data_IF_602219659391
#
_entry.id   IF_602219659391
#
_cell.length_a   1.000
_cell.length_b   1.000
_cell.length_c   1.000
_cell.angle_alpha   90.00
_cell.angle_beta   90.00
_cell.angle_gamma   90.00
#
_symmetry.space_group_name_H-M   'P 1'
#
loop_
_entity.id
_entity.type
_entity.pdbx_description
1 polymer ?
#
# COMPACT_ATOMS: atom_id res chain seq x y z
N UNK A 1 -6.39 -12.18 -21.08
CA UNK A 1 -5.32 -12.21 -19.79
C UNK A 1 -5.87 -11.33 -18.96
N UNK A 2 -6.26 -11.04 -17.52
CA UNK A 2 -5.96 -11.74 -16.74
C UNK A 2 -6.41 -12.18 -15.27
N UNK A 3 -6.58 -13.51 -15.04
CA UNK A 3 -7.36 -14.05 -14.28
C UNK A 3 -6.89 -13.61 -12.51
N UNK A 4 -7.23 -12.10 -12.47
CA UNK A 4 -7.07 -11.51 -11.38
C UNK A 4 -7.79 -11.77 -10.04
N UNK A 5 -8.99 -11.66 -10.27
CA UNK A 5 -9.70 -11.78 -9.18
C UNK A 5 -9.88 -12.93 -8.31
N UNK A 6 -9.96 -14.05 -8.88
CA UNK A 6 -9.75 -15.39 -8.22
C UNK A 6 -8.51 -15.50 -7.33
N UNK A 7 -7.18 -14.54 -8.03
CA UNK A 7 -6.30 -14.65 -7.20
C UNK A 7 -6.11 -14.08 -6.00
N UNK A 8 -6.97 -13.06 -5.77
CA UNK A 8 -6.75 -12.41 -4.55
C UNK A 8 -6.93 -12.51 -3.03
N UNK A 9 -8.03 -13.89 -3.77
CA UNK A 9 -8.57 -15.02 -2.10
C UNK A 9 -7.52 -16.26 -2.68
N UNK A 10 -7.82 -16.50 -3.56
CA UNK A 10 -7.56 -18.46 -3.98
C UNK A 10 -5.55 -18.21 -4.25
N UNK A 11 -4.82 -16.94 -4.06
CA UNK A 11 -3.40 -17.09 -4.48
C UNK A 11 -2.34 -17.36 -3.09
N UNK A 12 -3.51 -18.36 -1.97
CA UNK A 12 -3.26 -18.45 -0.89
C UNK A 12 -2.08 -20.03 -0.90
N UNK A 13 -1.35 -20.24 -1.81
CA UNK A 13 -0.66 -21.32 -1.79
C UNK A 13 0.36 -21.03 -3.30
N UNK A 14 1.97 -21.07 -2.42
CA UNK A 14 3.22 -20.74 -3.92
C UNK A 14 3.37 -19.19 -4.13
N UNK A 15 4.08 -18.75 -3.23
CA UNK A 15 4.61 -17.72 -3.10
C UNK A 15 5.58 -17.30 -1.59
N UNK A 16 6.36 -18.55 -1.70
CA UNK A 16 7.43 -18.38 -0.59
C UNK A 16 8.42 -18.26 -1.19
N UNK A 17 9.31 -17.08 -1.43
CA UNK A 17 10.46 -16.54 -1.80
C UNK A 17 11.14 -15.38 -1.06
N UNK A 18 12.22 -15.10 -0.09
CA UNK A 18 12.79 -14.75 0.58
C UNK A 18 11.90 -14.03 2.07
N UNK A 19 11.95 -15.06 3.07
CA UNK A 19 11.90 -14.73 4.66
C UNK A 19 12.59 -13.85 5.09
N UNK A 20 13.89 -13.30 4.39
CA UNK A 20 15.10 -11.96 4.72
C UNK A 20 14.61 -10.78 4.86
N UNK A 21 13.42 -10.17 4.64
CA UNK A 21 12.92 -9.22 4.86
C UNK A 21 11.49 -8.82 5.17
N UNK A 22 11.06 -10.11 5.96
CA UNK A 22 9.41 -10.19 6.39
C UNK A 22 9.58 -9.71 7.97
N UNK A 23 10.85 -9.00 8.42
CA UNK A 23 10.26 -8.05 9.81
C UNK A 23 9.62 -6.97 9.31
N UNK A 24 9.15 -6.83 9.95
CA UNK A 24 8.30 -5.35 10.22
C UNK A 24 8.99 -4.76 11.08
N UNK A 25 9.51 -3.30 10.24
CA UNK A 25 9.97 -1.78 11.17
C UNK A 25 8.26 -1.26 11.39
N UNK A 26 8.42 -0.65 13.14
CA UNK A 26 7.45 0.34 13.39
C UNK A 26 8.15 1.42 12.80
N UNK A 27 6.79 2.68 12.53
CA UNK A 27 7.05 3.98 12.35
C UNK A 27 6.59 4.82 13.44
N UNK A 28 7.16 5.57 13.90
CA UNK A 28 6.57 6.62 14.87
C UNK A 28 5.64 8.02 14.22
N UNK A 29 5.42 8.30 13.10
CA UNK A 29 4.69 9.07 12.08
C UNK A 29 3.04 9.04 12.68
N UNK A 30 2.97 10.02 12.83
CA UNK A 30 1.20 10.11 13.24
C UNK A 30 0.77 11.43 12.18
N UNK A 31 -0.68 11.08 11.96
CA UNK A 31 -1.27 12.45 11.34
C UNK A 31 -0.66 13.55 12.11
N UNK A 32 -1.37 14.54 11.65
CA UNK A 32 -1.30 16.06 12.31
C UNK A 32 -2.65 16.62 12.47
N UNK A 33 -3.09 16.18 13.96
CA UNK A 33 -4.70 16.64 13.75
C UNK A 33 -4.89 18.49 13.60
N UNK A 34 -5.96 18.27 12.89
CA UNK A 34 -6.58 19.67 12.58
C UNK A 34 -5.87 20.35 11.56
N UNK A 35 -4.74 19.66 11.21
CA UNK A 35 -3.77 20.26 10.01
C UNK A 35 -4.54 19.71 8.43
N UNK A 36 -4.41 21.05 7.68
CA UNK A 36 -5.33 20.59 5.88
C UNK A 36 -4.47 19.71 5.72
N UNK A 37 -5.21 18.70 4.78
CA UNK A 37 -4.68 17.64 4.00
C UNK A 37 -4.42 18.19 2.58
N UNK A 38 -3.26 18.29 1.95
CA UNK A 38 -3.08 19.03 1.07
C UNK A 38 -2.70 17.94 -0.23
N UNK A 39 -2.92 16.58 0.03
CA UNK A 39 -2.52 15.58 -1.05
C UNK A 39 -3.55 15.44 -1.87
N UNK A 40 -2.59 15.08 -3.05
CA UNK A 40 -3.27 15.75 -4.45
C UNK A 40 -4.50 17.18 -4.32
N UNK A 41 -4.60 17.73 -3.66
CA UNK A 41 -5.23 19.09 -3.79
C UNK A 41 -3.99 20.42 -4.45
N UNK A 42 -3.17 20.64 -3.84
CA UNK A 42 -2.05 20.93 -4.26
C UNK A 42 -1.16 19.77 -5.23
N UNK A 43 -1.77 19.52 -6.40
CA UNK A 43 -1.23 18.62 -7.33
C UNK A 43 0.26 18.78 -7.24
N UNK A 44 0.79 20.24 -7.83
CA UNK A 44 2.45 20.35 -7.86
C UNK A 44 3.18 20.12 -6.86
N UNK A 45 2.87 20.26 -5.42
CA UNK A 45 3.27 20.59 -4.12
C UNK A 45 3.23 18.68 -3.93
N UNK A 46 2.31 17.64 -4.18
CA UNK A 46 2.23 16.61 -4.38
C UNK A 46 3.29 15.99 -4.91
N UNK A 47 3.05 15.85 -6.09
CA UNK A 47 3.97 15.02 -7.04
C UNK A 47 5.76 15.68 -6.62
N UNK A 48 5.71 17.01 -6.77
CA UNK A 48 7.45 17.39 -5.78
C UNK A 48 7.77 16.32 -4.53
N UNK A 49 6.85 16.30 -3.96
CA UNK A 49 7.19 15.84 -2.57
C UNK A 49 7.13 14.18 -2.75
N UNK A 50 6.01 13.83 -3.70
CA UNK A 50 6.75 12.31 -3.78
C UNK A 50 7.77 11.65 -4.72
N UNK A 51 7.51 12.62 -6.09
CA UNK A 51 9.47 12.34 -6.60
C UNK A 51 10.41 12.78 -5.38
N UNK A 52 10.52 13.24 -4.67
CA UNK A 52 11.64 13.26 -3.30
C UNK A 52 11.68 12.48 -2.62
N UNK A 53 10.36 11.81 -2.59
CA UNK A 53 10.45 10.58 -1.63
C UNK A 53 11.27 9.17 -2.49
N UNK A 54 10.84 9.29 -3.83
CA UNK A 54 10.94 8.26 -4.14
C UNK A 54 13.09 8.31 -4.91
N UNK A 55 13.10 9.34 -5.01
CA UNK A 55 14.77 9.53 -4.89
C UNK A 55 15.39 9.58 -3.71
N UNK A 56 15.02 9.83 -2.46
CA UNK A 56 15.63 9.45 -1.46
C UNK A 56 15.77 7.55 -0.86
N UNK A 57 14.17 7.07 -1.22
CA UNK A 57 13.88 5.75 -1.12
C UNK A 57 14.62 4.90 -2.25
N UNK A 58 14.94 5.11 -3.24
CA UNK A 58 15.67 4.82 -4.30
C UNK A 58 17.19 4.46 -3.91
N UNK A 59 17.37 5.64 -3.71
CA UNK A 59 18.72 5.81 -2.69
C UNK A 59 19.58 4.94 -1.70
N UNK A 60 18.16 5.16 -0.37
CA UNK A 60 18.69 4.39 0.70
C UNK A 60 18.60 3.26 0.65
N UNK A 61 17.66 2.43 -0.31
CA UNK A 61 17.70 1.31 -0.38
C UNK A 61 18.71 0.51 -1.23
N UNK A 62 19.17 1.22 -2.18
CA UNK A 62 20.20 0.30 -2.82
C UNK A 62 21.49 0.31 -1.82
N UNK A 63 22.16 -0.99 -1.90
CA UNK A 63 23.16 -1.54 -1.30
C UNK A 63 24.37 -2.15 -2.54
N UNK A 64 25.45 -1.72 -2.20
CA UNK A 64 27.02 -2.27 -2.04
C UNK A 64 27.18 -2.72 -1.34
N UNK A 65 27.61 -4.31 -0.92
CA UNK A 65 28.75 -4.68 0.27
C UNK A 65 30.04 -4.27 -0.08
N UNK A 66 30.44 -3.91 -0.88
CA UNK A 66 31.87 -3.48 -1.33
C UNK A 66 31.88 -2.12 -1.39
N UNK A 67 30.74 -1.38 -1.08
CA UNK A 67 30.96 0.32 -0.80
C UNK A 67 30.31 0.67 0.25
N UNK A 68 30.81 0.75 1.45
CA UNK A 68 30.18 0.39 2.90
C UNK A 68 30.11 2.47 3.41
N UNK A 69 30.94 2.91 2.66
CA UNK A 69 31.12 4.39 2.49
C UNK A 69 29.87 5.53 2.18
N UNK A 70 29.43 4.43 0.94
CA UNK A 70 27.94 5.37 0.13
C UNK A 70 27.11 4.56 0.88
N UNK A 71 27.07 3.74 2.27
CA UNK A 71 25.80 3.83 2.87
C UNK A 71 25.64 5.12 3.72
N UNK A 72 26.72 5.23 4.32
CA UNK A 72 26.91 6.70 5.57
C UNK A 72 26.34 7.33 5.00
N UNK A 73 27.06 8.13 3.71
CA UNK A 73 26.90 9.02 2.91
C UNK A 73 25.16 9.51 2.56
N UNK A 74 24.99 8.20 1.96
CA UNK A 74 23.37 7.95 1.36
C UNK A 74 22.60 8.25 2.88
N UNK A 75 22.93 7.38 3.90
CA UNK A 75 21.69 8.26 4.98
C UNK A 75 22.02 9.34 5.24
N UNK A 76 23.21 10.31 5.51
CA UNK A 76 23.05 11.20 5.52
C UNK A 76 22.53 12.83 4.69
N UNK A 77 22.59 12.10 3.47
CA UNK A 77 22.11 13.14 2.26
C UNK A 77 20.58 13.25 2.55
N UNK A 78 20.00 11.92 2.91
CA UNK A 78 18.61 11.61 2.36
C UNK A 78 17.58 11.00 3.57
N UNK A 79 18.53 10.72 5.32
CA UNK A 79 17.76 10.69 6.36
C UNK A 79 17.88 11.81 7.57
N UNK A 80 16.31 12.01 7.91
CA UNK A 80 16.47 12.88 9.63
C UNK A 80 16.12 11.95 10.17
N UNK A 81 16.02 12.41 11.76
CA UNK A 81 15.26 11.82 12.79
C UNK A 81 15.09 10.09 13.10
N UNK A 82 13.95 9.77 13.33
CA UNK A 82 14.20 8.21 13.26
C UNK A 82 14.25 7.61 12.40
N UNK A 83 14.35 8.24 11.27
CA UNK A 83 14.48 6.85 9.88
C UNK A 83 16.03 6.67 9.90
N UNK A 84 17.27 7.37 10.61
CA UNK A 84 18.67 6.68 10.73
C UNK A 84 18.28 5.69 11.47
N UNK A 85 17.58 5.91 12.44
CA UNK A 85 18.07 4.57 13.10
C UNK A 85 17.28 2.89 12.66
N UNK A 86 15.92 3.39 12.30
CA UNK A 86 15.24 2.66 11.48
C UNK A 86 16.18 1.94 10.17
N UNK A 87 16.50 2.52 9.77
CA UNK A 87 17.16 2.07 8.57
C UNK A 87 19.10 1.54 8.78
N UNK A 88 19.44 1.82 9.71
CA UNK A 88 20.62 0.92 10.87
C UNK A 88 19.45 -0.12 11.22
N UNK A 89 18.25 -0.42 11.57
CA UNK A 89 17.86 -1.69 11.84
C UNK A 89 17.67 -2.72 10.94
N UNK A 90 17.23 -1.65 9.37
CA UNK A 90 16.66 -2.57 8.68
C UNK A 90 17.94 -3.19 7.65
N UNK A 91 19.12 -2.64 7.98
CA UNK A 91 20.24 -3.06 7.62
C UNK A 91 21.51 -4.00 8.03
N UNK A 92 20.86 -3.89 9.24
CA UNK A 92 21.95 -5.01 10.28
C UNK A 92 22.03 -6.34 9.55
N UNK A 93 21.17 -6.79 9.74
CA UNK A 93 21.18 -8.03 8.59
C UNK A 93 22.00 -7.95 7.73
N UNK A 94 22.20 -7.35 6.69
CA UNK A 94 22.52 -7.53 5.50
C UNK A 94 23.69 -7.18 5.52
N UNK A 95 23.97 -6.61 6.57
CA UNK A 95 25.53 -6.01 6.98
C UNK A 95 26.46 -7.10 7.01
N UNK A 96 25.70 -8.02 8.25
CA UNK A 96 26.23 -9.13 8.98
C UNK A 96 26.23 -10.27 8.00
N UNK A 97 25.63 -10.29 6.53
CA UNK A 97 25.87 -11.52 5.85
C UNK A 97 27.17 -11.75 5.14
N UNK A 98 27.83 -13.31 4.96
CA UNK A 98 29.25 -13.47 4.88
C UNK A 98 29.08 -13.59 3.25
N UNK A 99 27.80 -13.48 2.75
CA UNK A 99 28.24 -13.76 1.26
C UNK A 99 28.22 -11.65 0.65
N UNK A 100 28.82 -11.32 -0.42
CA UNK A 100 28.80 -10.26 -0.99
C UNK A 100 27.05 -9.90 -1.37
N UNK A 101 26.68 -8.94 -1.35
CA UNK A 101 25.05 -8.40 -1.08
C UNK A 101 25.08 -6.81 -2.04
N UNK A 102 24.01 -6.83 -2.98
CA UNK A 102 24.27 -5.93 -4.04
C UNK A 102 22.67 -5.81 -4.38
N UNK A 103 22.13 -4.84 -3.94
CA UNK A 103 20.63 -4.66 -3.82
C UNK A 103 20.45 -3.59 -4.65
N UNK A 104 19.51 -3.49 -6.03
CA UNK A 104 19.06 -2.12 -6.46
C UNK A 104 17.33 -1.96 -6.07
N UNK A 105 17.06 -0.84 -5.86
CA UNK A 105 15.71 -0.83 -5.35
C UNK A 105 15.27 0.13 -6.71
N UNK A 106 13.87 0.02 -6.75
CA UNK A 106 13.06 0.82 -7.78
C UNK A 106 11.94 1.24 -7.07
N UNK A 107 11.06 2.44 -6.98
CA UNK A 107 9.63 2.60 -6.77
C UNK A 107 9.14 2.42 -7.98
N UNK A 108 7.82 1.45 -7.79
CA UNK A 108 6.69 1.20 -8.47
C UNK A 108 5.72 1.76 -8.43
N UNK A 109 5.21 2.31 -7.47
CA UNK A 109 3.91 3.54 -6.96
C UNK A 109 4.23 4.20 -5.96
N UNK A 110 3.67 5.28 -5.66
CA UNK A 110 3.63 6.11 -4.59
C UNK A 110 2.20 6.76 -4.31
N UNK A 111 1.77 6.85 -3.38
CA UNK A 111 0.51 7.89 -2.76
C UNK A 111 0.58 8.39 -1.87
N UNK A 112 0.51 9.81 -1.77
CA UNK A 112 0.48 10.60 -0.34
C UNK A 112 -0.98 9.97 -0.05
N UNK A 113 -0.51 9.92 1.51
CA UNK A 113 -1.41 9.77 2.64
C UNK A 113 -1.27 11.16 3.29
N UNK A 114 -0.92 12.16 3.34
CA UNK A 114 -1.01 13.30 4.32
C UNK A 114 0.12 14.23 3.20
N UNK A 115 -0.49 15.17 3.04
CA UNK A 115 0.62 16.73 2.99
C UNK A 115 0.42 17.60 3.58
N UNK A 116 1.12 18.08 4.28
CA UNK A 116 0.80 19.97 5.23
C UNK A 116 2.02 20.36 5.11
N UNK A 117 1.68 21.36 4.91
CA UNK A 117 3.06 22.22 4.42
C UNK A 117 3.98 21.87 4.22
N UNK A 118 5.22 21.81 4.72
CA UNK A 118 6.57 21.01 4.55
C UNK A 118 6.45 19.62 4.93
N UNK A 119 5.65 18.72 4.99
CA UNK A 119 5.68 17.24 5.31
C UNK A 119 4.55 16.61 4.47
N UNK A 120 5.25 15.52 4.00
CA UNK A 120 4.90 14.49 3.51
C UNK A 120 4.81 13.17 4.03
N UNK A 121 3.16 12.24 4.22
CA UNK A 121 3.26 11.02 4.10
C UNK A 121 2.91 10.22 3.30
N UNK A 122 3.83 8.99 2.28
CA UNK A 122 3.78 8.49 1.25
C UNK A 122 3.88 7.33 1.65
N UNK A 123 2.47 6.51 1.31
CA UNK A 123 2.79 4.64 1.01
C UNK A 123 3.73 4.20 -0.28
N UNK A 124 4.42 3.72 0.02
CA UNK A 124 5.21 3.30 -1.36
C UNK A 124 5.56 1.82 -1.38
N UNK A 125 5.38 1.20 -2.86
CA UNK A 125 5.78 0.26 -3.21
C UNK A 125 7.28 -0.07 -3.66
N UNK A 126 8.12 -0.47 -3.54
CA UNK A 126 9.42 -0.69 -3.68
C UNK A 126 9.75 -2.76 -4.54
N UNK A 127 10.51 -2.33 -5.51
CA UNK A 127 10.88 -3.60 -5.91
C UNK A 127 12.38 -3.67 -5.54
N UNK A 128 12.93 -4.67 -4.93
CA UNK A 128 14.26 -4.78 -4.67
C UNK A 128 14.29 -5.85 -5.49
N UNK A 129 16.17 -5.59 -6.25
CA UNK A 129 16.35 -6.96 -6.89
C UNK A 129 17.63 -7.00 -6.50
N UNK A 130 18.06 -8.19 -6.08
CA UNK A 130 19.36 -8.87 -5.85
C UNK A 130 19.62 -10.46 -6.66
N UNK A 131 20.60 -9.96 -7.48
CA UNK A 131 20.76 -11.02 -8.92
C UNK A 131 19.84 -11.34 -9.46
N UNK A 132 19.35 -12.48 -9.78
CA UNK A 132 18.31 -13.16 -10.34
C UNK A 132 16.64 -13.02 -9.51
N UNK A 133 16.93 -12.63 -8.01
CA UNK A 133 16.20 -12.64 -7.05
C UNK A 133 15.37 -11.13 -6.70
N UNK A 134 13.95 -11.27 -7.28
CA UNK A 134 13.31 -9.98 -6.95
C UNK A 134 12.06 -10.26 -5.58
N UNK A 135 12.29 -8.89 -5.02
CA UNK A 135 11.19 -8.85 -3.79
C UNK A 135 10.79 -7.42 -3.91
N UNK A 136 9.37 -7.51 -3.19
CA UNK A 136 8.43 -6.17 -3.11
C UNK A 136 8.34 -6.15 -1.89
N UNK A 137 8.54 -4.53 -1.38
CA UNK A 137 8.15 -4.54 0.17
C UNK A 137 7.37 -3.34 -0.03
N UNK A 138 5.89 -3.01 0.52
CA UNK A 138 5.23 -1.63 0.96
C UNK A 138 6.03 -0.89 2.40
N UNK A 139 5.95 -0.03 1.83
CA UNK A 139 6.55 1.16 3.17
C UNK A 139 5.73 2.18 3.16
N UNK A 140 5.43 2.79 4.36
CA UNK A 140 5.22 4.24 4.84
C UNK A 140 6.36 5.29 5.00
N UNK A 141 6.41 6.15 4.45
CA UNK A 141 7.89 7.11 4.47
C UNK A 141 6.82 8.22 5.03
N UNK A 142 7.39 8.96 6.03
CA UNK A 142 7.41 10.56 6.47
C UNK A 142 8.53 11.54 6.00
N UNK A 143 8.47 12.46 5.34
CA UNK A 143 9.50 13.60 4.74
C UNK A 143 9.00 14.24 5.27
N UNK A 144 10.24 15.47 5.88
CA UNK A 144 9.72 16.67 6.12
C UNK A 144 11.16 17.32 5.03
N UNK A 145 10.63 18.42 4.14
CA UNK A 145 11.41 19.43 3.68
C UNK A 145 11.72 20.67 4.50
N UNK A 146 13.47 20.93 5.05
CA UNK A 146 13.75 21.44 5.59
C UNK A 146 15.14 22.29 4.40
N UNK A 147 15.64 23.60 4.34
CA UNK A 147 16.71 24.25 3.75
C UNK A 147 16.63 24.19 2.46
N UNK A 148 15.30 23.84 1.86
CA UNK A 148 14.90 23.58 0.31
C UNK A 148 14.96 21.84 -0.05
N UNK A 149 15.50 21.28 0.66
CA UNK A 149 15.79 19.81 0.75
C UNK A 149 14.75 18.81 1.33
N UNK A 150 13.89 17.78 0.58
CA UNK A 150 13.51 16.60 1.16
C UNK A 150 14.39 15.53 1.93
N UNK A 151 14.19 14.97 2.90
CA UNK A 151 15.00 14.08 3.86
C UNK A 151 13.71 13.52 4.26
N UNK A 152 13.68 12.24 4.36
CA UNK A 152 13.07 10.69 5.39
C UNK A 152 13.38 11.01 6.51
N UNK A 153 11.85 11.06 7.61
CA UNK A 153 12.08 11.21 8.75
C UNK A 153 11.46 10.45 9.23
N UNK A 154 10.54 9.29 8.99
CA UNK A 154 10.77 8.09 9.25
C UNK A 154 10.68 7.40 8.27
N UNK A 155 10.68 5.84 8.80
CA UNK A 155 10.26 5.10 7.83
C UNK A 155 9.68 3.99 8.30
N UNK A 156 8.40 3.21 7.50
CA UNK A 156 7.69 1.87 8.26
C UNK A 156 7.69 1.23 7.15
N UNK A 157 7.97 -0.03 7.65
CA UNK A 157 8.11 -1.76 6.52
C UNK A 157 7.04 -2.24 7.27
N UNK A 158 6.14 -2.96 6.10
CA UNK A 158 4.62 -3.51 6.36
C UNK A 158 3.86 -2.70 7.21
N UNK A 159 3.27 -1.50 7.28
CA UNK A 159 3.34 -0.34 7.38
C UNK A 159 1.77 -0.52 8.32
N UNK A 160 2.01 -0.15 9.79
CA UNK A 160 0.34 0.10 9.89
C UNK A 160 -0.09 1.36 11.06
N UNK A 161 -0.08 2.28 10.03
CA UNK A 161 -0.45 3.98 10.42
C UNK A 161 -2.31 4.16 10.42
N UNK A 162 -1.97 4.99 11.31
CA UNK A 162 -3.54 5.61 11.12
C UNK A 162 -3.67 6.69 9.94
N UNK A 163 -4.67 6.47 9.31
CA UNK A 163 -4.86 7.43 8.34
C UNK A 163 -5.10 8.83 9.19
N UNK A 164 -4.82 10.25 8.12
CA UNK A 164 -5.20 11.29 8.71
C UNK A 164 -6.79 11.54 8.78
N UNK A 165 -7.48 12.34 10.21
CA UNK A 165 -8.38 12.87 9.82
C UNK A 165 -9.04 13.10 9.06
N UNK A 166 -10.69 12.33 8.32
CA UNK A 166 -10.83 12.96 7.46
C UNK A 166 -11.69 14.22 7.28
N UNK A 167 -11.58 15.25 5.68
CA UNK A 167 -12.65 15.86 5.81
C UNK A 167 -13.99 15.85 5.47
N UNK A 168 -14.80 16.59 5.99
CA UNK A 168 -16.30 16.74 5.87
C UNK A 168 -16.41 16.27 4.54
N UNK A 169 -17.58 15.96 3.42
CA UNK A 169 -17.82 15.40 2.59
C UNK A 169 -19.21 17.28 1.94
N UNK A 170 -18.10 18.36 1.61
CA UNK A 170 -18.61 19.40 1.82
C UNK A 170 -18.48 19.72 0.52
N UNK A 171 -18.29 18.90 -0.86
CA UNK A 171 -17.78 19.59 -1.98
C UNK A 171 -16.92 20.25 -1.74
N UNK A 172 -15.66 20.56 -1.25
CA UNK A 172 -14.37 20.89 -0.90
C UNK A 172 -13.73 19.74 -2.33
N UNK A 173 -12.21 20.11 -2.63
CA UNK A 173 -11.96 18.83 -3.40
C UNK A 173 -11.07 18.33 -2.24
N UNK A 174 -11.00 18.87 -1.03
CA UNK A 174 -10.29 17.86 0.09
C UNK A 174 -11.70 16.85 0.41
N UNK A 175 -12.78 17.31 0.30
CA UNK A 175 -14.20 16.59 0.96
C UNK A 175 -14.32 15.40 -0.67
N UNK A 176 -13.66 15.73 -2.04
CA UNK A 176 -14.26 14.49 -2.59
C UNK A 176 -13.07 13.62 -2.73
N UNK A 177 -11.90 14.22 -2.45
CA UNK A 177 -10.63 12.99 -1.78
C UNK A 177 -11.15 12.27 -0.90
N UNK A 178 -11.28 12.69 -0.16
CA UNK A 178 -11.70 11.88 1.10
C UNK A 178 -13.28 10.73 1.32
N UNK A 179 -13.90 11.62 0.79
CA UNK A 179 -14.94 10.57 0.21
C UNK A 179 -14.52 9.74 -0.76
N UNK A 180 -13.74 9.62 -1.74
CA UNK A 180 -13.34 8.71 -2.55
C UNK A 180 -12.76 7.39 -1.62
N UNK A 181 -11.29 8.31 -0.62
CA UNK A 181 -10.51 7.21 0.48
C UNK A 181 -11.87 6.60 1.11
N UNK A 182 -13.00 6.98 1.19
CA UNK A 182 -13.78 6.13 2.20
C UNK A 182 -14.32 5.37 1.44
N UNK A 183 -15.22 5.44 0.09
CA UNK A 183 -15.36 4.53 -0.90
C UNK A 183 -14.53 3.72 -1.21
N UNK A 184 -13.56 4.52 -1.60
CA UNK A 184 -12.47 2.56 -1.58
C UNK A 184 -12.20 1.86 -0.70
N UNK A 185 -12.14 2.24 0.81
CA UNK A 185 -12.13 1.26 1.91
C UNK A 185 -13.59 0.73 2.04
N UNK A 186 -14.34 0.82 1.80
CA UNK A 186 -16.18 0.47 1.76
C UNK A 186 -15.56 -0.46 0.62
N UNK A 187 -15.05 -0.46 -0.60
CA UNK A 187 -15.27 -1.43 -1.60
C UNK A 187 -14.18 -2.50 -1.67
N UNK A 188 -12.82 -2.20 -0.99
CA UNK A 188 -12.22 -2.86 -0.92
C UNK A 188 -12.34 -3.89 0.45
N UNK A 189 -13.04 -3.22 1.51
CA UNK A 189 -13.29 -4.46 2.62
C UNK A 189 -14.43 -5.35 1.84
N UNK A 190 -15.62 -4.86 0.69
CA UNK A 190 -16.27 -5.94 0.63
C UNK A 190 -15.51 -6.97 -0.66
N UNK A 191 -14.27 -6.74 -1.49
CA UNK A 191 -13.97 -6.73 -2.25
C UNK A 191 -12.75 -8.13 -1.93
N UNK A 192 -12.20 -7.46 -0.50
CA UNK A 192 -10.84 -8.54 -0.09
C UNK A 192 -11.66 -9.35 0.77
N UNK A 193 -12.71 -9.20 1.42
CA UNK A 193 -13.60 -10.21 2.72
C UNK A 193 -13.97 -11.17 2.14
N UNK A 194 -13.82 -12.39 2.81
CA UNK A 194 -14.55 -13.56 2.27
C UNK A 194 -14.67 -14.22 3.65
N UNK A 195 -16.10 -15.31 3.67
CA UNK A 195 -16.30 -16.21 4.40
C UNK A 195 -16.97 -17.31 3.71
N UNK A 196 -16.12 -18.20 3.82
CA UNK A 196 -16.44 -19.47 3.63
C UNK A 196 -17.90 -20.30 4.05
N UNK A 197 -18.86 -19.73 5.42
CA UNK A 197 -19.98 -19.82 5.99
C UNK A 197 -20.94 -19.31 4.76
N UNK A 198 -20.44 -18.01 4.60
CA UNK A 198 -21.96 -17.53 3.82
C UNK A 198 -20.70 -17.26 2.44
N UNK A 199 -20.93 -18.04 1.27
CA UNK A 199 -20.00 -17.80 0.34
C UNK A 199 -20.75 -16.46 -0.69
N UNK A 200 -22.41 -16.96 -0.57
CA UNK A 200 -23.33 -16.16 -1.50
C UNK A 200 -23.39 -14.64 -1.34
N UNK A 201 -23.50 -14.72 0.61
CA UNK A 201 -23.24 -13.42 0.88
C UNK A 201 -22.11 -12.27 0.62
N UNK A 202 -21.15 -13.24 0.73
CA UNK A 202 -19.48 -12.74 0.43
C UNK A 202 -19.86 -12.57 -1.22
N UNK A 203 -19.94 -13.15 -2.14
CA UNK A 203 -20.44 -12.65 -3.40
C UNK A 203 -21.10 -11.15 -3.36
N UNK A 204 -22.48 -11.14 -3.22
CA UNK A 204 -23.12 -10.16 -2.96
C UNK A 204 -22.78 -9.06 -2.39
N UNK A 205 -22.06 -9.32 -1.27
CA UNK A 205 -20.75 -7.84 -0.79
C UNK A 205 -20.37 -7.52 -1.58
N UNK A 206 -19.41 -8.20 -2.48
CA UNK A 206 -18.42 -7.72 -3.56
C UNK A 206 -19.22 -7.37 -4.82
N UNK A 207 -20.34 -7.85 -5.36
CA UNK A 207 -20.83 -7.37 -6.57
C UNK A 207 -21.77 -5.95 -6.08
N UNK A 208 -22.20 -5.63 -4.58
CA UNK A 208 -23.06 -4.51 -4.78
C UNK A 208 -21.95 -3.08 -4.60
N UNK A 209 -20.96 -3.12 -4.61
CA UNK A 209 -19.69 -2.26 -4.39
C UNK A 209 -18.81 -2.53 -6.06
N UNK A 210 -18.79 -3.32 -6.81
CA UNK A 210 -18.71 -3.31 -8.32
C UNK A 210 -19.14 -2.32 -8.96
N UNK A 211 -18.23 -1.75 -10.29
CA UNK A 211 -19.29 -0.43 -11.46
C UNK A 211 -18.31 -1.02 -12.50
N UNK A 212 -18.80 -0.98 -13.80
CA UNK A 212 -18.63 -1.57 -14.79
C UNK A 212 -16.44 -1.16 -15.42
N UNK A 213 -15.53 -2.55 -15.67
CA UNK A 213 -16.32 -3.07 -16.01
C UNK A 213 -16.01 -4.28 -15.15
N UNK A 214 -15.78 -4.42 -14.22
CA UNK A 214 -15.61 -5.21 -13.23
C UNK A 214 -16.91 -5.79 -12.93
N UNK A 215 -17.84 -5.18 -12.30
CA UNK A 215 -19.27 -5.77 -12.48
C UNK A 215 -19.51 -7.11 -13.59
N UNK A 216 -19.42 -6.69 -14.39
CA UNK A 216 -19.44 -7.70 -15.77
C UNK A 216 -18.59 -9.36 -15.14
N UNK A 217 -17.47 -8.72 -15.30
CA UNK A 217 -16.55 -9.51 -14.99
C UNK A 217 -16.92 -10.55 -13.33
N UNK A 218 -17.50 -10.16 -12.34
CA UNK A 218 -18.07 -10.72 -11.15
C UNK A 218 -19.44 -11.42 -11.25
N UNK A 219 -20.44 -10.63 -12.48
CA UNK A 219 -21.22 -11.29 -12.91
C UNK A 219 -20.99 -12.76 -13.73
N UNK A 220 -20.36 -12.80 -14.67
CA UNK A 220 -19.44 -13.93 -14.97
C UNK A 220 -19.09 -14.73 -14.68
N UNK A 221 -18.26 -14.57 -13.27
CA UNK A 221 -17.25 -15.57 -12.74
C UNK A 221 -18.28 -15.98 -11.31
N UNK A 222 -19.56 -15.51 -10.76
CA UNK A 222 -20.30 -15.49 -10.12
C UNK A 222 -20.01 -17.34 -9.75
N UNK A 223 -19.93 -18.50 -10.10
CA UNK A 223 -20.39 -20.04 -9.84
C UNK A 223 -19.20 -20.18 -9.42
N UNK A 224 -17.93 -19.89 -10.15
CA UNK A 224 -16.61 -20.52 -9.98
C UNK A 224 -16.24 -19.14 -8.86
N UNK A 225 -17.06 -18.13 -8.49
CA UNK A 225 -15.98 -17.29 -7.20
C UNK A 225 -16.88 -18.22 -6.12
N UNK A 226 -18.06 -18.03 -5.84
CA UNK A 226 -18.79 -18.35 -5.12
C UNK A 226 -18.06 -20.34 -4.48
N UNK A 227 -18.18 -21.28 -5.82
CA UNK A 227 -17.75 -22.24 -5.30
C UNK A 227 -15.64 -22.33 -4.77
N UNK A 228 -15.42 -21.49 -5.36
CA UNK A 228 -13.78 -20.87 -4.85
C UNK A 228 -13.99 -20.97 -3.08
N UNK A 229 -14.78 -20.00 -2.56
CA UNK A 229 -14.56 -19.53 -0.96
C UNK A 229 -15.33 -20.70 -0.68
N UNK A 230 -16.41 -21.67 -1.12
CA UNK A 230 -16.97 -22.80 -0.31
C UNK A 230 -15.87 -23.71 -0.23
N UNK A 231 -15.17 -24.19 -1.10
CA UNK A 231 -13.82 -25.36 -1.51
C UNK A 231 -12.45 -24.48 -0.34
N UNK A 232 -12.59 -23.27 -0.37
CA UNK A 232 -11.46 -22.51 0.46
C UNK A 232 -11.37 -22.68 1.81
N UNK A 233 -12.81 -22.60 2.62
CA UNK A 233 -12.98 -23.25 3.79
C UNK A 233 -12.23 -22.31 4.67
N UNK A 234 -12.14 -20.86 4.13
CA UNK A 234 -11.17 -19.61 4.88
C UNK A 234 -12.17 -18.39 5.31
N UNK A 235 -12.06 -17.74 6.53
CA UNK A 235 -12.86 -16.86 6.78
C UNK A 235 -11.36 -15.79 6.61
N UNK A 236 -11.53 -14.76 5.61
CA UNK A 236 -10.74 -13.40 5.81
C UNK A 236 -11.33 -11.87 5.54
N UNK A 237 -10.15 -11.23 6.35
CA UNK A 237 -11.27 -9.99 6.94
C UNK A 237 -9.54 -8.74 6.90
N UNK A 238 -10.36 -7.70 6.03
CA UNK A 238 -9.45 -6.21 6.91
C UNK A 238 -9.89 -5.60 7.72
N UNK A 239 -8.55 -5.86 7.82
CA UNK A 239 -8.11 -4.98 9.49
C UNK A 239 -8.73 -3.39 9.68
N UNK A 240 -8.93 -3.08 10.62
CA UNK A 240 -8.99 -1.66 10.22
C UNK A 240 -7.38 -0.33 10.00
N UNK A 241 -6.62 -0.81 10.27
CA UNK A 241 -5.47 -0.62 9.70
C UNK A 241 -5.02 -0.33 8.20
N UNK A 242 -6.14 -0.86 7.46
CA UNK A 242 -6.23 -0.25 6.04
C UNK A 242 -5.73 0.98 5.62
N UNK A 243 -4.35 0.82 5.58
CA UNK A 243 -4.09 2.42 4.66
C UNK A 243 -3.72 2.61 3.05
N UNK A 244 -4.70 4.04 2.74
CA UNK A 244 -4.84 4.27 1.51
C UNK A 244 -4.57 5.84 1.22
N UNK A 245 -4.08 6.16 0.08
CA UNK A 245 -3.56 7.09 -0.28
C UNK A 245 -4.08 7.47 -1.64
N UNK A 246 -4.73 8.57 -2.30
CA UNK A 246 -5.01 8.43 -3.44
C UNK A 246 -4.17 9.15 -4.38
N UNK A 247 -3.89 8.27 -5.69
CA UNK A 247 -2.91 8.64 -6.83
C UNK A 247 -3.01 9.86 -7.13
N UNK A 248 -4.53 9.96 -7.65
CA UNK A 248 -5.51 10.85 -8.80
C UNK A 248 -7.00 10.87 -8.39
N UNK A 249 -7.32 12.05 -8.03
CA UNK A 249 -8.69 12.27 -8.29
C UNK A 249 -9.29 12.96 -9.42
N UNK A 250 -10.30 13.03 -10.59
CA UNK A 250 -10.38 13.80 -11.39
C UNK A 250 -11.61 13.28 -11.88
N UNK A 251 -12.65 14.33 -11.33
CA UNK A 251 -14.28 14.37 -11.39
C UNK A 251 -14.95 13.27 -10.75
N UNK A 252 -15.26 12.14 -11.00
CA UNK A 252 -16.36 11.24 -11.19
C UNK A 252 -14.95 10.00 -10.86
N UNK A 253 -14.04 10.16 -11.15
CA UNK A 253 -13.05 9.22 -11.31
C UNK A 253 -11.97 9.02 -9.99
N UNK A 254 -10.82 8.24 -9.20
CA UNK A 254 -10.26 8.03 -8.58
C UNK A 254 -9.71 6.97 -9.04
N UNK A 255 -8.26 6.71 -8.45
CA UNK A 255 -7.12 5.42 -7.81
C UNK A 255 -6.48 5.52 -6.99
N UNK A 256 -6.89 5.13 -6.16
CA UNK A 256 -6.47 4.24 -4.66
C UNK A 256 -5.26 3.86 -5.06
N UNK A 257 -4.06 3.95 -4.12
CA UNK A 257 -3.01 2.87 -3.41
C UNK A 257 -3.56 2.31 -2.02
N UNK A 258 -3.29 1.20 -2.05
CA UNK A 258 -3.93 0.64 -0.69
C UNK A 258 -3.08 -0.58 0.00
N UNK A 259 -2.50 -0.78 1.36
CA UNK A 259 -1.60 -1.39 2.18
C UNK A 259 -2.50 -2.05 3.08
N UNK A 260 -3.12 -3.32 3.61
CA UNK A 260 -3.47 -3.97 4.55
C UNK A 260 -2.72 -5.32 4.86
N UNK A 261 -2.79 -5.75 6.11
CA UNK A 261 -2.75 -6.72 6.60
C UNK A 261 -3.97 -8.32 6.83
N UNK A 262 -4.49 -8.37 5.78
CA UNK A 262 -5.62 -9.22 5.70
C UNK A 262 -5.44 -10.08 6.86
N UNK A 263 -6.67 -10.64 7.32
CA UNK A 263 -6.23 -11.97 8.10
C UNK A 263 -7.04 -12.65 7.90
N UNK A 264 -6.07 -13.67 7.70
CA UNK A 264 -6.82 -14.95 6.66
C UNK A 264 -6.97 -16.25 7.85
N UNK A 265 -8.22 -16.57 8.84
CA UNK A 265 -8.78 -17.56 9.80
C UNK A 265 -9.13 -19.00 8.76
N UNK A 266 -8.33 -20.17 8.79
CA UNK A 266 -8.69 -21.42 7.76
C UNK A 266 -9.37 -22.29 8.94
N UNK A 267 -9.81 -23.37 8.27
CA UNK A 267 -10.52 -23.71 9.44
C UNK A 267 -10.88 -24.51 10.46
N UNK A 268 -8.98 -24.94 10.26
CA UNK A 268 -8.66 -25.24 11.82
C UNK A 268 -8.59 -23.86 12.58
N UNK A 269 -9.46 -22.83 12.72
CA UNK A 269 -9.39 -21.33 13.42
C UNK A 269 -8.05 -21.00 13.40
N UNK A 270 -6.92 -21.41 12.08
CA UNK A 270 -5.49 -20.73 12.95
C UNK A 270 -5.67 -19.48 11.85
N UNK A 271 -5.01 -18.65 12.22
CA UNK A 271 -4.91 -17.03 11.90
C UNK A 271 -3.29 -16.56 11.33
N UNK A 272 -3.63 -16.45 10.30
CA UNK A 272 -2.38 -15.96 9.03
C UNK A 272 -2.77 -14.44 8.68
N UNK A 273 -1.59 -13.74 9.03
CA UNK A 273 -1.88 -12.06 8.45
C UNK A 273 -0.79 -12.45 7.23
N UNK A 274 -1.46 -12.00 6.25
CA UNK A 274 -1.00 -11.70 4.91
C UNK A 274 -0.91 -9.91 4.09
N UNK A 275 -0.14 -9.42 4.14
CA UNK A 275 0.13 -8.10 3.73
C UNK A 275 -0.04 -8.36 2.16
N UNK A 276 -1.60 -7.61 1.25
CA UNK A 276 -1.86 -7.28 0.25
C UNK A 276 -1.30 -5.37 0.02
N UNK A 277 -0.97 -5.42 -1.15
CA UNK A 277 -0.77 -3.94 -1.84
C UNK A 277 -1.69 -4.20 -2.95
N UNK A 278 -2.24 -2.97 -3.32
CA UNK A 278 -3.24 -3.19 -4.51
C UNK A 278 -3.55 -1.71 -4.59
N UNK A 279 -3.53 -1.52 -6.10
CA UNK A 279 -4.49 0.02 -6.79
C UNK A 279 -5.96 -0.71 -7.07
N UNK A 280 -6.83 0.57 -6.61
CA UNK A 280 -8.13 0.27 -6.63
C UNK A 280 -8.68 1.49 -7.39
N UNK A 281 -9.10 1.10 -8.84
CA UNK A 281 -9.88 2.62 -9.57
C UNK A 281 -11.09 2.35 -8.98
N UNK A 282 -11.91 3.23 -8.75
CA UNK A 282 -13.26 3.68 -8.10
C UNK A 282 -13.62 4.54 -9.09
N UNK A 283 -15.23 5.06 -9.13
CA UNK A 283 -16.18 5.65 -9.98
C UNK A 283 -17.17 6.18 -9.32
N UNK A 284 -17.43 7.63 -8.86
CA UNK A 284 -18.49 8.02 -8.60
C UNK A 284 -19.77 7.66 -9.24
N UNK A 285 -20.80 6.54 -8.73
CA UNK A 285 -21.93 6.22 -9.38
C UNK A 285 -23.18 5.98 -8.54
N UNK A 286 -24.35 6.91 -8.57
CA UNK A 286 -25.33 7.19 -7.77
C UNK A 286 -25.04 7.12 -6.59
N UNK A 287 -24.26 8.57 -6.53
CA UNK A 287 -23.94 9.31 -5.05
C UNK A 287 -23.03 8.14 -4.19
N UNK A 288 -22.22 7.01 -4.55
CA UNK A 288 -21.20 6.51 -3.93
C UNK A 288 -20.35 5.61 -4.63
N UNK A 289 -19.12 5.45 -4.10
CA UNK A 289 -17.68 5.08 -5.12
C UNK A 289 -18.07 3.60 -5.14
N UNK A 290 -17.67 3.07 -6.26
CA UNK A 290 -17.66 2.22 -6.52
C UNK A 290 -16.51 1.68 -7.58
N UNK A 291 -15.95 0.27 -7.39
CA UNK A 291 -15.02 -0.34 -7.73
C UNK A 291 -14.99 -0.62 -9.07
N UNK A 292 -14.31 -0.10 -10.32
CA UNK A 292 -14.33 -0.35 -11.77
C UNK A 292 -12.89 -1.57 -12.30
N UNK A 293 -11.72 -1.58 -10.89
CA UNK A 293 -11.14 -2.65 -11.19
C UNK A 293 -9.83 -2.14 -9.60
N UNK A 294 -9.65 -3.55 -9.85
CA UNK A 294 -8.62 -3.99 -8.73
C UNK A 294 -7.34 -4.85 -9.09
N UNK A 295 -5.99 -4.04 -8.94
CA UNK A 295 -4.79 -5.05 -9.32
C UNK A 295 -4.04 -4.97 -8.33
N UNK A 296 -3.53 -5.96 -8.09
CA UNK A 296 -2.07 -6.30 -7.45
C UNK A 296 -1.06 -5.48 -8.15
N UNK A 297 -0.31 -4.98 -7.28
CA UNK A 297 0.97 -4.46 -7.41
C UNK A 297 2.28 -5.29 -7.47
N UNK A 298 2.56 -5.66 -9.02
CA UNK A 298 3.64 -6.86 -8.86
C UNK A 298 4.66 -6.00 -9.81
N UNK A 299 5.98 -7.03 -9.19
CA UNK A 299 7.25 -6.66 -10.07
C UNK A 299 7.03 -6.30 -11.38
N UNK A 300 8.51 -5.70 -11.77
CA UNK A 300 9.00 -6.18 -12.99
C UNK A 300 9.08 -7.43 -14.18
#
# INVERSE_FOLDING_TARGET
MRRALLALVLATAASSVCSACSSAVPGTAAAIPGAENLAVIDVPGTAAALAAVKIAAEAVFTYDSADPAAFDKTADAHLTGAAKAQYATLFAQVKSSPQRVRLTTRVLVSAALELTGNRVRALTVLEQVNGTTKGLATVAFTALKADGAWRLSDIAVSPAQAPPAPHPADGSPAGLRDSALTGARTAVNALASADSADPEGTYARAEAVAAEPLLSEYRRSKAAYVDGIRKGGVRAVVPPDLMTGVTSVTGDNATVLLYANLQVTDAAGQVTTKPVTATLDIVRAGGSWKATAIQAVTGS
#
